data_IF_655740088000
#
_entry.id   IF_655740088000
#
_cell.length_a   1.000
_cell.length_b   1.000
_cell.length_c   1.000
_cell.angle_alpha   90.00
_cell.angle_beta   90.00
_cell.angle_gamma   90.00
#
_symmetry.space_group_name_H-M   'P 1'
#
loop_
_entity.id
_entity.type
_entity.pdbx_description
1 polymer ?
#
# COMPACT_ATOMS: atom_id res chain seq x y z
N UNK A 1 -20.16 -25.46 11.77
CA UNK A 1 -19.72 -24.49 12.82
C UNK A 1 -18.62 -24.27 11.76
N UNK A 2 -17.13 -24.95 11.14
CA UNK A 2 -16.19 -24.85 11.11
C UNK A 2 -16.00 -23.79 10.36
N UNK A 3 -16.73 -22.86 9.35
CA UNK A 3 -16.67 -21.77 8.58
C UNK A 3 -17.08 -20.65 9.98
N UNK A 4 -18.04 -20.24 10.54
CA UNK A 4 -17.51 -19.44 11.63
C UNK A 4 -16.39 -19.06 12.61
N UNK A 5 -15.54 -20.07 12.77
CA UNK A 5 -14.45 -19.99 13.21
C UNK A 5 -13.16 -19.14 12.53
N UNK A 6 -13.42 -19.18 11.22
CA UNK A 6 -12.51 -18.79 10.34
C UNK A 6 -12.52 -17.05 10.01
N UNK A 7 -13.96 -16.88 10.50
CA UNK A 7 -14.17 -15.27 10.58
C UNK A 7 -14.29 -14.37 11.24
N UNK A 8 -13.71 -14.70 12.46
CA UNK A 8 -13.80 -14.23 13.85
C UNK A 8 -12.83 -13.13 13.85
N UNK A 9 -11.42 -13.68 13.09
CA UNK A 9 -10.25 -12.65 13.16
C UNK A 9 -10.82 -11.38 12.22
N UNK A 10 -12.19 -11.46 11.02
CA UNK A 10 -12.67 -10.56 10.64
C UNK A 10 -13.64 -9.90 11.65
N UNK A 11 -14.42 -10.17 12.27
CA UNK A 11 -14.98 -9.92 13.27
C UNK A 11 -14.50 -8.79 14.19
N UNK A 12 -13.46 -9.23 14.45
CA UNK A 12 -12.33 -8.43 15.51
C UNK A 12 -12.02 -7.51 15.22
N UNK A 13 -11.43 -7.25 13.70
CA UNK A 13 -10.93 -6.07 12.76
C UNK A 13 -12.44 -5.27 12.24
N UNK A 14 -13.30 -5.58 12.31
CA UNK A 14 -14.90 -4.65 12.44
C UNK A 14 -14.92 -4.29 13.77
N UNK A 15 -14.44 -4.19 14.91
CA UNK A 15 -15.12 -3.58 16.11
C UNK A 15 -14.09 -2.58 16.46
N UNK A 16 -12.73 -3.47 16.23
CA UNK A 16 -11.58 -1.60 15.94
C UNK A 16 -11.88 -0.37 15.17
N UNK A 17 -12.81 -0.80 14.27
CA UNK A 17 -13.37 0.39 13.38
C UNK A 17 -13.71 0.67 14.47
N UNK A 18 -14.23 0.73 15.19
CA UNK A 18 -15.52 1.70 16.25
C UNK A 18 -14.78 2.29 17.14
N UNK A 19 -13.85 1.77 17.28
CA UNK A 19 -12.86 1.78 18.89
C UNK A 19 -13.23 0.88 20.19
N UNK A 20 -13.56 0.19 19.51
CA UNK A 20 -13.93 -1.32 20.86
C UNK A 20 -12.52 -1.94 20.66
N UNK A 21 -12.67 -2.12 22.21
CA UNK A 21 -11.58 -3.42 22.50
C UNK A 21 -12.88 -4.23 22.42
N UNK A 22 -11.27 -5.77 22.08
CA UNK A 22 -11.00 -6.87 22.04
C UNK A 22 -12.14 -7.49 22.95
N UNK A 23 -12.08 -7.29 23.93
CA UNK A 23 -12.90 -7.70 25.36
C UNK A 23 -14.40 -7.38 25.03
N UNK A 24 -15.03 -6.81 24.01
CA UNK A 24 -16.24 -6.25 23.58
C UNK A 24 -17.46 -7.81 23.61
N UNK A 25 -16.17 -8.49 23.13
CA UNK A 25 -17.07 -9.79 23.08
C UNK A 25 -17.25 -10.54 24.22
N UNK A 26 -16.65 -10.64 25.20
CA UNK A 26 -16.30 -11.46 26.09
C UNK A 26 -17.85 -10.88 27.44
N UNK A 27 -18.87 -9.45 27.14
CA UNK A 27 -19.60 -8.80 27.35
C UNK A 27 -20.68 -10.15 27.16
N UNK A 28 -21.80 -10.37 27.61
CA UNK A 28 -22.87 -11.25 27.97
C UNK A 28 -23.71 -10.67 26.42
N UNK A 29 -23.73 -9.25 26.25
CA UNK A 29 -24.97 -8.51 25.79
C UNK A 29 -24.46 -8.67 24.25
N UNK A 30 -23.36 -8.47 24.10
CA UNK A 30 -22.85 -9.12 22.39
C UNK A 30 -22.86 -10.57 21.98
N UNK A 31 -23.73 -11.10 21.29
CA UNK A 31 -23.75 -12.67 20.90
C UNK A 31 -24.60 -12.48 19.34
N UNK A 32 -23.89 -13.51 18.92
CA UNK A 32 -24.70 -13.75 17.58
C UNK A 32 -25.16 -15.44 17.56
N UNK A 33 -26.40 -15.34 16.30
CA UNK A 33 -27.00 -16.47 15.57
C UNK A 33 -26.73 -16.85 14.09
N UNK A 34 -26.16 -17.56 13.60
CA UNK A 34 -26.20 -17.87 12.36
C UNK A 34 -27.50 -19.31 11.56
N UNK A 35 -28.28 -19.02 10.72
CA UNK A 35 -28.74 -20.10 10.65
C UNK A 35 -28.83 -20.09 8.95
N UNK A 36 -29.41 -21.29 8.44
CA UNK A 36 -29.71 -21.58 6.77
C UNK A 36 -31.09 -21.33 6.93
N UNK A 37 -31.92 -19.97 6.41
CA UNK A 37 -33.78 -20.54 6.37
C UNK A 37 -33.81 -20.19 4.70
N UNK A 38 -34.68 -20.98 4.22
CA UNK A 38 -35.30 -21.11 2.92
C UNK A 38 -34.32 -20.80 1.85
N UNK A 39 -32.84 -21.51 2.02
CA UNK A 39 -32.05 -21.82 1.10
C UNK A 39 -31.10 -20.07 1.14
N UNK A 40 -31.59 -19.79 2.08
CA UNK A 40 -30.12 -18.59 2.16
C UNK A 40 -29.62 -18.51 3.51
N UNK A 41 -28.03 -17.71 3.91
CA UNK A 41 -27.39 -17.30 5.13
C UNK A 41 -28.21 -16.42 5.89
N UNK A 42 -28.38 -16.34 7.24
CA UNK A 42 -29.34 -15.42 7.75
C UNK A 42 -28.55 -15.23 8.83
N UNK A 43 -27.77 -14.49 9.50
CA UNK A 43 -26.82 -14.00 10.05
C UNK A 43 -27.83 -12.94 11.38
N UNK A 44 -27.09 -12.63 13.09
CA UNK A 44 -28.00 -11.65 13.78
C UNK A 44 -27.09 -11.27 14.45
N UNK A 45 -27.19 -10.32 14.42
CA UNK A 45 -25.79 -9.40 15.88
C UNK A 45 -26.90 -8.83 16.93
N UNK A 46 -26.90 -9.34 17.81
CA UNK A 46 -26.56 -8.51 19.33
C UNK A 46 -26.39 -7.45 19.88
N UNK A 47 -26.23 -6.88 20.17
CA UNK A 47 -25.77 -6.04 21.15
C UNK A 47 -26.45 -5.60 22.63
N UNK A 48 -26.06 -4.29 23.33
CA UNK A 48 -26.70 -3.40 24.40
C UNK A 48 -27.84 -3.01 24.10
N UNK A 49 -27.97 -2.38 23.15
CA UNK A 49 -29.46 -1.73 22.88
C UNK A 49 -30.17 -1.90 21.42
N UNK A 50 -29.54 -2.39 20.56
CA UNK A 50 -29.44 -2.88 19.58
C UNK A 50 -29.62 -4.13 18.83
N UNK A 51 -29.94 -4.60 17.49
CA UNK A 51 -29.81 -5.88 16.78
C UNK A 51 -29.70 -5.48 15.52
N UNK A 52 -28.89 -6.78 14.88
CA UNK A 52 -29.26 -6.11 13.28
C UNK A 52 -28.85 -7.72 12.68
N UNK A 53 -29.50 -8.20 11.59
CA UNK A 53 -29.88 -9.00 10.57
C UNK A 53 -29.75 -9.28 9.55
N UNK A 54 -28.66 -9.54 8.83
CA UNK A 54 -28.72 -9.59 7.28
C UNK A 54 -29.08 -10.92 6.76
N UNK A 55 -29.07 -10.91 5.31
CA UNK A 55 -29.53 -12.08 4.60
C UNK A 55 -29.09 -12.13 3.36
N UNK A 56 -28.41 -12.78 2.98
CA UNK A 56 -27.65 -12.88 1.64
C UNK A 56 -28.31 -14.97 0.94
N UNK A 57 -28.47 -14.72 -0.51
CA UNK A 57 -28.55 -15.78 -0.73
C UNK A 57 -27.08 -17.03 -0.74
N UNK A 58 -27.74 -18.30 -0.96
CA UNK A 58 -26.16 -19.29 -0.81
C UNK A 58 -25.87 -18.97 -2.29
N UNK A 59 -24.65 -18.41 -2.41
CA UNK A 59 -24.33 -18.95 -3.92
C UNK A 59 -24.21 -20.44 -4.31
N UNK A 60 -24.54 -20.99 -5.68
CA UNK A 60 -24.12 -21.54 -6.14
C UNK A 60 -23.12 -22.14 -7.40
N UNK A 61 -22.29 -22.90 -7.41
CA UNK A 61 -21.73 -23.35 -8.78
C UNK A 61 -21.11 -24.51 -9.34
N UNK A 62 -21.10 -24.95 -10.65
CA UNK A 62 -20.77 -25.82 -10.93
C UNK A 62 -19.36 -26.62 -10.38
N UNK A 63 -18.62 -25.59 -9.90
CA UNK A 63 -17.32 -26.75 -9.85
C UNK A 63 -17.55 -26.27 -8.15
N UNK A 64 -17.46 -27.70 -7.74
CA UNK A 64 -17.12 -27.81 -5.90
C UNK A 64 -16.14 -26.60 -5.05
N UNK A 65 -15.03 -26.76 -5.49
CA UNK A 65 -14.24 -25.84 -5.10
C UNK A 65 -14.53 -24.38 -5.03
N UNK A 66 -14.93 -23.62 -6.22
CA UNK A 66 -15.09 -22.30 -6.39
C UNK A 66 -16.63 -22.32 -5.80
N UNK A 67 -17.19 -23.17 -5.58
CA UNK A 67 -18.86 -22.73 -4.92
C UNK A 67 -18.57 -22.78 -3.66
N UNK A 68 -17.16 -23.66 -2.97
CA UNK A 68 -17.33 -23.42 -1.43
C UNK A 68 -16.33 -22.07 -1.15
N UNK A 69 -15.73 -21.34 -2.32
CA UNK A 69 -15.13 -20.10 -2.22
C UNK A 69 -15.63 -19.04 -2.57
N UNK A 70 -16.91 -19.12 -2.94
CA UNK A 70 -17.91 -18.07 -2.98
C UNK A 70 -18.55 -17.74 -2.19
N UNK A 71 -18.92 -19.22 -1.39
CA UNK A 71 -20.30 -19.66 -0.19
C UNK A 71 -19.34 -18.99 1.09
N UNK A 72 -17.92 -19.28 1.02
CA UNK A 72 -17.38 -18.23 2.23
C UNK A 72 -17.12 -17.10 2.19
N UNK A 73 -17.11 -16.32 0.78
CA UNK A 73 -16.52 -14.75 0.65
C UNK A 73 -18.14 -14.50 0.53
N UNK A 74 -19.28 -14.86 0.12
CA UNK A 74 -20.73 -14.79 0.68
C UNK A 74 -21.09 -14.16 2.38
N UNK A 75 -20.40 -15.23 2.95
CA UNK A 75 -21.41 -15.35 4.38
C UNK A 75 -19.86 -14.28 5.08
N UNK A 76 -18.81 -14.47 5.09
CA UNK A 76 -17.61 -13.18 5.06
C UNK A 76 -18.52 -11.61 4.74
N UNK A 77 -19.02 -11.38 3.84
CA UNK A 77 -19.31 -9.97 3.38
C UNK A 77 -20.76 -9.96 4.73
N UNK A 78 -21.56 -10.99 4.46
CA UNK A 78 -22.92 -10.84 5.45
C UNK A 78 -22.64 -10.55 6.65
N UNK A 79 -21.72 -11.51 7.33
CA UNK A 79 -21.61 -11.19 8.63
C UNK A 79 -20.54 -9.76 8.90
N UNK A 80 -19.85 -9.40 8.08
CA UNK A 80 -19.08 -7.94 8.31
C UNK A 80 -19.90 -6.97 8.32
N UNK A 81 -20.75 -6.80 6.85
CA UNK A 81 -22.07 -5.90 6.93
C UNK A 81 -22.95 -5.99 7.81
N UNK A 82 -23.33 -7.03 8.74
CA UNK A 82 -24.54 -7.02 9.77
C UNK A 82 -23.78 -6.52 10.86
N UNK A 83 -22.98 -6.90 11.14
CA UNK A 83 -21.60 -6.35 12.53
C UNK A 83 -21.41 -5.04 12.29
N UNK A 84 -21.39 -4.33 11.06
CA UNK A 84 -20.85 -3.18 10.99
C UNK A 84 -22.48 -2.29 11.52
N UNK A 85 -23.32 -2.63 10.12
CA UNK A 85 -24.86 -2.18 11.26
C UNK A 85 -25.34 -2.01 12.66
N UNK A 86 -24.97 -3.50 13.20
CA UNK A 86 -25.24 -3.17 14.58
C UNK A 86 -24.04 -1.92 15.20
N UNK A 87 -22.81 -2.10 14.99
CA UNK A 87 -21.96 -1.52 15.70
C UNK A 87 -22.08 0.33 15.40
N UNK A 88 -22.43 0.39 13.96
CA UNK A 88 -22.88 1.89 13.30
C UNK A 88 -24.19 2.54 14.52
N UNK A 89 -25.45 1.15 15.01
CA UNK A 89 -26.56 2.18 15.42
C UNK A 89 -25.80 1.91 16.85
N UNK A 90 -25.17 1.95 17.58
CA UNK A 90 -25.00 1.39 19.03
C UNK A 90 -23.88 2.68 19.43
N UNK A 91 -23.38 2.75 18.02
CA UNK A 91 -21.81 3.84 18.60
C UNK A 91 -22.17 5.55 17.86
N UNK A 92 -22.91 5.50 16.84
CA UNK A 92 -22.99 6.55 16.14
C UNK A 92 -21.69 6.90 15.11
N UNK A 93 -20.90 5.75 15.13
CA UNK A 93 -19.67 6.28 14.54
C UNK A 93 -19.74 5.73 13.00
N UNK A 94 -19.30 6.93 12.06
CA UNK A 94 -19.17 6.79 10.78
C UNK A 94 -17.72 6.54 10.34
N UNK A 95 -17.20 5.09 10.17
CA UNK A 95 -15.55 4.31 9.75
C UNK A 95 -15.34 5.68 7.83
N UNK A 96 -14.58 6.00 8.08
CA UNK A 96 -14.55 6.61 6.84
C UNK A 96 -14.66 5.38 5.41
N UNK A 97 -14.23 4.13 5.44
CA UNK A 97 -14.67 3.59 4.00
C UNK A 97 -15.79 2.36 4.88
N UNK A 98 -16.61 2.73 5.54
CA UNK A 98 -17.72 2.43 5.85
C UNK A 98 -17.23 0.71 6.29
N UNK A 99 -17.80 -0.37 5.83
CA UNK A 99 -17.67 -1.44 6.46
C UNK A 99 -16.60 -2.02 5.59
N UNK A 100 -15.97 -1.66 4.98
CA UNK A 100 -15.01 -2.23 4.04
C UNK A 100 -13.37 -2.16 4.64
N UNK A 101 -13.42 -3.87 5.05
CA UNK A 101 -12.10 -3.78 5.57
C UNK A 101 -11.37 -4.55 5.22
N UNK A 102 -11.07 -4.89 3.70
CA UNK A 102 -10.45 -4.92 2.94
C UNK A 102 -9.20 -3.97 2.68
N UNK A 103 -8.02 -4.53 2.20
CA UNK A 103 -6.80 -3.93 2.04
C UNK A 103 -7.10 -3.02 0.16
N UNK A 104 -7.78 -3.55 -0.29
CA UNK A 104 -7.98 -3.25 -1.71
C UNK A 104 -9.56 -2.36 -2.07
N UNK A 105 -9.73 -0.97 -1.38
CA UNK A 105 -11.48 -0.75 -1.99
C UNK A 105 -11.45 -0.77 -3.40
N UNK A 106 -10.39 -0.84 -4.26
CA UNK A 106 -10.45 -0.24 -5.68
C UNK A 106 -10.92 -1.74 -6.27
N UNK A 107 -11.05 -3.12 -5.58
CA UNK A 107 -11.89 -4.08 -6.00
C UNK A 107 -12.97 -4.21 -6.56
N UNK A 108 -13.66 -3.71 -5.05
CA UNK A 108 -14.85 -3.58 -5.14
C UNK A 108 -15.73 -2.85 -6.10
N UNK A 109 -14.86 -1.11 -6.48
CA UNK A 109 -15.12 -0.14 -7.91
C UNK A 109 -14.71 -1.32 -9.01
N UNK A 110 -13.58 -1.79 -9.36
CA UNK A 110 -14.03 -3.00 -10.44
C UNK A 110 -15.00 -3.94 -10.47
N UNK A 111 -15.32 -4.04 -9.28
CA UNK A 111 -16.44 -5.19 -9.09
C UNK A 111 -17.99 -4.92 -9.64
N UNK A 112 -18.52 -3.45 -9.75
CA UNK A 112 -19.47 -2.88 -10.13
C UNK A 112 -19.07 -2.96 -11.31
N UNK A 113 -17.92 -1.91 -11.69
CA UNK A 113 -17.73 -2.07 -13.32
C UNK A 113 -18.29 -3.24 -14.25
N UNK A 114 -17.52 -4.34 -13.64
CA UNK A 114 -17.78 -5.25 -14.45
C UNK A 114 -19.00 -6.15 -14.35
N UNK A 115 -20.14 -5.40 -13.37
CA UNK A 115 -21.30 -5.72 -13.13
C UNK A 115 -22.51 -4.95 -14.23
N UNK A 116 -21.33 -4.02 -14.92
CA UNK A 116 -22.15 -3.34 -15.99
C UNK A 116 -22.77 -2.17 -15.37
N UNK A 117 -22.11 -1.46 -13.82
CA UNK A 117 -22.45 -0.25 -13.47
C UNK A 117 -21.42 0.56 -14.48
N UNK A 118 -22.23 2.23 -14.41
CA UNK A 118 -21.55 3.04 -14.78
C UNK A 118 -20.35 3.46 -13.55
N UNK A 119 -19.59 4.85 -14.20
CA UNK A 119 -18.71 5.09 -12.97
C UNK A 119 -19.90 5.60 -11.47
N UNK A 120 -20.47 6.41 -12.07
CA UNK A 120 -21.51 7.05 -11.16
C UNK A 120 -22.43 5.99 -10.53
N UNK A 121 -22.88 5.29 -11.04
CA UNK A 121 -23.68 4.12 -10.09
C UNK A 121 -22.83 3.27 -9.36
N UNK A 122 -21.58 3.07 -9.54
CA UNK A 122 -20.90 2.21 -9.05
C UNK A 122 -19.96 3.10 -7.76
N UNK A 123 -20.40 4.27 -7.85
CA UNK A 123 -20.02 5.14 -6.48
C UNK A 123 -21.09 5.16 -5.67
N UNK A 124 -22.10 5.50 -6.36
CA UNK A 124 -23.12 5.33 -5.26
C UNK A 124 -23.74 4.13 -4.93
N UNK A 125 -22.88 3.08 -5.60
CA UNK A 125 -23.16 1.33 -5.02
C UNK A 125 -22.39 1.40 -3.92
N UNK A 126 -21.21 1.99 -3.37
CA UNK A 126 -20.00 1.93 -2.50
C UNK A 126 -20.87 2.63 -1.66
N UNK A 127 -21.04 3.94 -1.55
CA UNK A 127 -21.92 4.34 -0.09
C UNK A 127 -22.77 3.80 0.11
N UNK A 128 -24.05 3.71 -0.67
CA UNK A 128 -25.16 2.88 -0.18
C UNK A 128 -25.11 1.49 0.27
N UNK A 129 -24.23 0.92 -0.36
CA UNK A 129 -24.15 -0.67 0.06
C UNK A 129 -23.35 -0.81 1.23
N UNK A 130 -22.14 -0.10 1.11
CA UNK A 130 -20.99 -0.47 2.24
C UNK A 130 -20.65 0.88 2.94
N UNK A 131 -21.70 1.70 3.10
CA UNK A 131 -21.63 3.11 3.87
C UNK A 131 -20.39 3.83 3.64
N UNK A 132 -19.44 3.59 2.80
CA UNK A 132 -18.61 4.75 2.62
C UNK A 132 -19.23 6.40 2.48
N UNK A 133 -17.52 6.94 2.62
CA UNK A 133 -18.00 8.38 2.81
C UNK A 133 -18.19 8.76 1.63
N UNK A 134 -18.72 9.81 0.98
CA UNK A 134 -18.95 10.20 -0.27
C UNK A 134 -17.38 10.19 -0.86
N UNK A 135 -16.89 11.04 -0.20
CA UNK A 135 -15.30 11.80 -0.83
C UNK A 135 -14.42 10.78 -0.91
N UNK A 136 -14.56 9.56 -0.14
CA UNK A 136 -13.83 8.53 -0.03
C UNK A 136 -14.21 7.57 -1.52
N UNK A 137 -15.52 7.60 -1.80
CA UNK A 137 -15.86 7.05 -3.25
C UNK A 137 -15.38 7.49 -4.67
N UNK A 138 -15.65 9.48 -4.33
CA UNK A 138 -14.98 10.21 -5.18
C UNK A 138 -13.29 9.84 -5.49
N UNK A 139 -12.46 9.68 -4.48
CA UNK A 139 -11.39 9.37 -4.58
C UNK A 139 -11.10 7.87 -5.50
N UNK A 140 -12.24 6.91 -5.03
CA UNK A 140 -11.94 5.40 -6.06
C UNK A 140 -12.32 5.95 -7.33
N UNK A 141 -13.15 6.66 -7.67
CA UNK A 141 -13.43 6.70 -8.73
C UNK A 141 -12.61 7.61 -9.51
N UNK A 142 -11.72 8.38 -9.28
CA UNK A 142 -11.22 9.38 -9.74
C UNK A 142 -9.92 8.42 -9.90
N UNK A 143 -9.22 7.57 -9.38
CA UNK A 143 -8.17 6.80 -9.39
C UNK A 143 -8.46 5.47 -10.32
N UNK A 144 -9.54 5.03 -10.01
CA UNK A 144 -9.66 4.02 -10.91
C UNK A 144 -9.83 4.48 -12.87
N UNK A 145 -10.06 5.89 -12.78
CA UNK A 145 -10.53 6.75 -14.31
C UNK A 145 -8.92 6.67 -14.71
N UNK A 146 -7.77 7.20 -13.59
CA UNK A 146 -6.22 6.92 -14.39
C UNK A 146 -6.17 6.00 -14.28
N UNK A 147 -6.11 5.07 -13.83
CA UNK A 147 -5.78 3.63 -13.90
C UNK A 147 -6.34 2.78 -15.39
N UNK A 148 -7.90 3.31 -15.65
CA UNK A 148 -8.33 2.87 -16.82
C UNK A 148 -7.31 3.73 -18.16
N UNK A 149 -6.81 4.32 -17.71
CA UNK A 149 -6.07 4.77 -18.97
C UNK A 149 -4.37 4.01 -19.23
N UNK A 150 -4.10 4.32 -18.33
CA UNK A 150 -2.70 3.24 -18.74
C UNK A 150 -2.74 1.83 -19.05
N UNK A 151 -1.76 1.77 -19.80
CA UNK A 151 -1.49 0.52 -20.44
C UNK A 151 -1.97 -0.68 -20.09
N UNK A 152 -2.81 -1.24 -20.39
CA UNK A 152 -3.55 -2.43 -20.11
C UNK A 152 -2.44 -4.05 -20.29
N UNK A 153 -2.51 -4.75 -19.14
CA UNK A 153 -1.11 -5.74 -18.77
C UNK A 153 -1.51 -6.74 -19.80
N UNK A 154 -0.79 -7.32 -20.69
CA UNK A 154 -0.32 -7.99 -21.41
C UNK A 154 -0.28 -9.80 -20.80
N UNK A 155 -0.55 -10.61 -21.18
CA UNK A 155 -0.72 -12.22 -20.75
C UNK A 155 0.99 -12.69 -20.79
N UNK A 156 1.90 -12.06 -21.59
CA UNK A 156 3.28 -12.40 -21.25
C UNK A 156 4.41 -11.62 -20.49
N UNK A 157 3.49 -10.37 -19.88
CA UNK A 157 4.28 -9.52 -19.44
C UNK A 157 4.71 -10.01 -17.85
N UNK A 158 5.72 -9.30 -17.36
CA UNK A 158 6.00 -9.41 -15.91
C UNK A 158 6.99 -8.27 -15.15
N UNK A 159 6.84 -8.15 -14.02
CA UNK A 159 7.23 -7.62 -13.22
C UNK A 159 8.19 -7.64 -12.71
N UNK A 160 9.85 -7.29 -12.39
CA UNK A 160 10.99 -8.30 -11.38
C UNK A 160 10.94 -6.78 -10.43
N UNK A 161 11.05 -7.45 -9.10
CA UNK A 161 11.53 -6.83 -8.10
C UNK A 161 12.89 -6.84 -7.21
N UNK A 162 13.75 -5.96 -7.48
CA UNK A 162 15.36 -6.68 -6.55
C UNK A 162 15.11 -5.67 -5.25
N UNK A 163 15.19 -6.46 -4.10
CA UNK A 163 15.40 -6.59 -3.02
C UNK A 163 16.63 -5.88 -2.43
N UNK A 164 17.19 -5.07 -1.70
CA UNK A 164 18.10 -4.48 -1.39
C UNK A 164 17.88 -4.30 0.71
N UNK A 165 18.16 -5.48 1.20
CA UNK A 165 17.83 -5.95 2.71
C UNK A 165 18.66 -4.61 3.46
N UNK A 166 19.08 -3.74 3.18
CA UNK A 166 19.83 -2.46 4.40
C UNK A 166 19.68 -1.40 4.35
N UNK A 167 19.65 -0.82 5.67
CA UNK A 167 19.64 0.35 5.76
C UNK A 167 20.67 1.19 6.28
N UNK A 168 20.94 2.25 6.35
CA UNK A 168 21.93 2.89 7.28
C UNK A 168 21.52 2.71 8.95
N UNK A 169 20.04 3.44 8.98
CA UNK A 169 19.29 3.06 10.46
C UNK A 169 18.09 2.49 10.13
N UNK A 170 17.70 2.12 11.24
CA UNK A 170 16.22 1.05 10.93
C UNK A 170 15.03 2.04 11.74
N UNK A 171 14.35 2.70 11.00
CA UNK A 171 13.51 3.90 11.23
C UNK A 171 12.05 3.16 12.24
N UNK A 172 11.29 3.61 14.04
CA UNK A 172 11.09 3.34 14.76
C UNK A 172 9.31 2.83 14.32
N UNK A 173 8.84 2.80 12.87
CA UNK A 173 7.91 2.70 12.66
C UNK A 173 7.80 1.89 11.44
N UNK A 174 9.04 1.47 11.26
CA UNK A 174 9.57 0.49 9.88
C UNK A 174 9.50 -1.33 9.96
N UNK A 175 8.64 -1.59 9.16
CA UNK A 175 8.08 -3.69 9.73
C UNK A 175 8.16 -4.06 8.25
N UNK A 176 9.21 -3.54 7.29
CA UNK A 176 10.25 -4.29 5.97
C UNK A 176 11.24 -4.98 7.23
N UNK A 177 11.54 -6.16 6.01
CA UNK A 177 12.64 -7.16 6.38
C UNK A 177 14.13 -6.67 5.93
N UNK A 178 14.50 -5.98 6.27
CA UNK A 178 15.92 -5.25 6.25
C UNK A 178 16.52 -4.57 7.85
N UNK A 179 18.12 -5.23 7.40
CA UNK A 179 18.67 -5.23 8.54
C UNK A 179 19.48 -3.82 8.35
N UNK A 180 20.44 -3.24 9.55
CA UNK A 180 20.92 -2.21 9.87
C UNK A 180 22.46 -2.59 9.09
N UNK A 181 22.94 -1.15 7.71
CA UNK A 181 23.82 -1.90 7.17
C UNK A 181 25.16 -2.41 7.64
N UNK A 182 25.41 -1.39 9.18
CA UNK A 182 26.75 -2.14 9.77
C UNK A 182 27.86 -1.40 9.72
N UNK A 183 28.98 -1.99 9.15
CA UNK A 183 30.02 -2.35 8.63
C UNK A 183 30.36 -2.60 7.46
N UNK A 184 29.04 -3.18 6.87
CA UNK A 184 29.12 -3.12 5.48
C UNK A 184 29.13 -4.63 5.09
N UNK A 185 29.89 -5.66 6.02
CA UNK A 185 30.49 -6.40 5.84
C UNK A 185 30.00 -7.70 4.67
N UNK A 186 28.37 -7.40 5.07
CA UNK A 186 27.19 -8.49 4.72
C UNK A 186 27.06 -7.83 3.42
N UNK A 187 27.37 -6.69 2.46
CA UNK A 187 27.03 -6.34 1.59
C UNK A 187 27.48 -7.23 0.06
N UNK A 188 29.28 -7.40 0.25
CA UNK A 188 29.46 -7.66 -1.26
C UNK A 188 28.95 -9.82 -1.08
N UNK A 189 28.93 -10.26 -0.25
CA UNK A 189 28.71 -11.65 -0.15
C UNK A 189 27.33 -11.79 -0.70
N UNK A 190 26.22 -10.58 -0.14
CA UNK A 190 25.05 -10.61 -0.33
C UNK A 190 24.92 -10.18 -2.19
N UNK A 191 25.56 -9.45 -2.93
CA UNK A 191 25.63 -8.73 -4.21
C UNK A 191 26.02 -9.97 -4.78
N UNK A 192 26.82 -10.81 -4.60
CA UNK A 192 27.12 -11.80 -5.03
C UNK A 192 26.24 -13.49 -5.78
N UNK A 193 25.60 -12.84 -4.68
CA UNK A 193 24.35 -14.16 -4.49
C UNK A 193 23.06 -13.65 -5.20
N UNK A 194 23.23 -12.19 -4.91
CA UNK A 194 21.60 -11.50 -6.01
C UNK A 194 22.30 -11.93 -7.62
N UNK A 195 23.32 -11.45 -7.89
CA UNK A 195 23.72 -11.65 -9.16
C UNK A 195 23.46 -13.02 -9.49
N UNK A 196 24.05 -13.99 -9.04
CA UNK A 196 23.77 -15.32 -9.69
C UNK A 196 22.25 -15.23 -9.84
N UNK A 197 20.92 -15.23 -8.86
CA UNK A 197 19.97 -14.87 -9.18
C UNK A 197 19.29 -14.83 -10.23
N UNK A 198 19.86 -13.09 -9.92
CA UNK A 198 19.75 -12.31 -11.21
C UNK A 198 19.94 -13.16 -12.65
N UNK A 199 20.84 -13.34 -12.63
CA UNK A 199 21.38 -14.44 -13.71
C UNK A 199 20.42 -15.59 -14.34
N UNK A 200 19.86 -16.34 -13.08
CA UNK A 200 19.37 -17.47 -13.53
C UNK A 200 17.75 -17.34 -13.96
N UNK A 201 17.11 -16.03 -12.97
CA UNK A 201 15.76 -15.62 -13.10
C UNK A 201 15.69 -14.83 -14.57
N UNK A 202 16.63 -13.62 -14.91
CA UNK A 202 16.74 -13.25 -16.39
C UNK A 202 16.96 -14.45 -17.66
N UNK A 203 17.41 -15.51 -17.20
CA UNK A 203 17.36 -17.14 -18.57
C UNK A 203 16.16 -17.56 -18.15
N UNK A 204 15.29 -17.96 -17.40
CA UNK A 204 14.48 -18.23 -16.64
C UNK A 204 12.89 -17.34 -17.72
N UNK A 205 12.83 -15.86 -17.32
CA UNK A 205 12.37 -14.80 -17.86
C UNK A 205 12.31 -15.50 -19.82
N UNK A 206 13.40 -15.79 -20.45
CA UNK A 206 13.73 -15.79 -21.44
C UNK A 206 13.26 -16.85 -22.31
N UNK A 207 13.42 -18.32 -21.18
CA UNK A 207 13.25 -19.26 -22.06
C UNK A 207 11.48 -19.52 -22.15
N UNK A 208 10.69 -18.50 -20.77
CA UNK A 208 9.39 -18.75 -20.91
C UNK A 208 8.44 -17.60 -22.12
N UNK A 209 9.95 -17.18 -22.35
CA UNK A 209 9.15 -15.98 -23.28
C UNK A 209 8.30 -14.84 -22.87
N UNK A 210 8.52 -13.91 -21.78
CA UNK A 210 8.44 -12.76 -20.91
C UNK A 210 8.74 -12.23 -21.23
N UNK A 211 8.02 -10.88 -21.31
CA UNK A 211 8.23 -9.66 -21.72
C UNK A 211 8.33 -8.58 -20.28
N UNK A 212 9.38 -7.78 -20.42
CA UNK A 212 9.18 -7.24 -18.94
C UNK A 212 8.49 -6.09 -18.90
N UNK A 213 7.55 -5.42 -17.79
CA UNK A 213 6.61 -4.51 -17.63
C UNK A 213 7.57 -3.57 -16.89
N UNK A 214 7.63 -4.20 -15.71
CA UNK A 214 8.40 -2.69 -14.95
C UNK A 214 9.36 -3.74 -14.01
N UNK A 215 10.34 -3.04 -14.10
CA UNK A 215 11.83 -3.25 -12.64
C UNK A 215 11.77 -2.20 -11.79
N UNK A 216 11.66 -2.85 -10.87
CA UNK A 216 11.42 -2.08 -9.29
C UNK A 216 12.34 -2.66 -8.10
N UNK A 217 13.88 -1.82 -7.87
CA UNK A 217 14.86 -1.91 -7.36
C UNK A 217 14.31 -1.07 -5.68
N UNK A 218 14.14 -1.51 -4.56
CA UNK A 218 13.96 -1.21 -3.74
C UNK A 218 14.05 -2.63 -2.02
N UNK A 219 13.33 -2.42 -1.33
CA UNK A 219 13.78 -3.13 0.17
C UNK A 219 13.81 -2.15 1.10
N UNK A 220 14.77 -2.19 1.61
CA UNK A 220 15.72 -0.94 2.94
C UNK A 220 16.04 -0.06 2.24
N UNK A 221 17.14 -0.04 2.04
CA UNK A 221 17.37 1.63 0.91
C UNK A 221 18.27 1.13 -0.15
N UNK A 222 18.39 1.12 -1.23
CA UNK A 222 19.00 0.94 -2.67
C UNK A 222 20.60 1.21 -2.37
N UNK A 223 20.32 3.03 -2.13
CA UNK A 223 21.49 3.93 -2.48
C UNK A 223 22.36 3.93 -0.73
N UNK A 224 22.19 2.73 -0.10
CA UNK A 224 23.05 2.32 1.08
C UNK A 224 24.48 1.99 0.58
N UNK A 225 23.35 1.50 -0.79
CA UNK A 225 25.32 1.00 -1.49
C UNK A 225 26.08 1.74 -1.81
N UNK A 226 27.63 1.44 -1.74
CA UNK A 226 28.95 2.65 -2.06
C UNK A 226 28.33 2.90 -3.41
N UNK A 227 29.64 3.88 -3.90
CA UNK A 227 29.52 4.70 -4.71
C UNK A 227 30.67 3.16 -5.92
N UNK A 228 30.52 2.85 -5.87
CA UNK A 228 31.30 1.48 -6.45
C UNK A 228 30.10 0.10 -6.74
N UNK A 229 29.66 -0.47 -5.80
CA UNK A 229 28.46 -1.46 -5.05
C UNK A 229 27.09 -0.83 -6.20
N UNK A 230 26.48 0.18 -6.19
CA UNK A 230 25.37 0.72 -6.49
C UNK A 230 25.69 0.82 -8.13
N UNK A 231 26.32 1.29 -9.22
CA UNK A 231 26.51 1.14 -10.44
C UNK A 231 26.90 -0.08 -10.87
N UNK A 232 27.35 -1.02 -10.22
CA UNK A 232 27.96 -2.50 -10.33
C UNK A 232 25.85 -3.55 -10.20
N UNK A 233 25.54 -2.91 -9.53
CA UNK A 233 24.02 -4.09 -9.71
C UNK A 233 23.44 -3.04 -10.57
N UNK A 234 23.28 -1.47 -10.80
CA UNK A 234 22.52 -1.47 -12.22
C UNK A 234 23.30 -1.59 -13.37
N UNK A 235 24.59 -1.95 -13.68
CA UNK A 235 24.98 -2.35 -14.61
C UNK A 235 24.33 -4.11 -14.57
N UNK A 236 24.17 -4.64 -13.60
CA UNK A 236 23.99 -6.17 -13.66
C UNK A 236 22.59 -6.09 -13.93
N UNK A 237 21.45 -5.44 -13.63
CA UNK A 237 19.95 -5.15 -13.63
C UNK A 237 19.82 -4.84 -15.01
N UNK A 238 20.57 -4.30 -15.56
CA UNK A 238 20.26 -3.69 -17.62
C UNK A 238 20.53 -4.82 -18.37
N UNK A 239 21.77 -5.76 -17.66
CA UNK A 239 22.36 -6.36 -18.62
C UNK A 239 21.24 -7.94 -18.54
N UNK A 240 20.35 -7.73 -17.52
CA UNK A 240 19.99 -9.25 -17.35
C UNK A 240 18.44 -8.95 -17.58
N UNK A 241 17.74 -8.04 -16.95
CA UNK A 241 16.54 -7.28 -17.48
C UNK A 241 16.61 -5.95 -18.61
N UNK A 242 17.08 -6.17 -19.62
CA UNK A 242 16.64 -5.16 -20.68
C UNK A 242 15.55 -4.98 -20.94
N UNK A 243 14.88 -3.57 -21.47
CA UNK A 243 13.82 -3.25 -22.32
C UNK A 243 12.65 -3.15 -21.23
N UNK A 244 12.32 -3.30 -20.27
CA UNK A 244 11.51 -2.89 -19.33
C UNK A 244 10.95 -2.02 -20.06
N UNK A 245 9.25 -1.55 -19.54
CA UNK A 245 8.95 -0.08 -19.79
C UNK A 245 9.13 0.98 -18.95
N UNK A 246 9.42 0.00 -17.72
CA UNK A 246 9.54 1.53 -16.47
C UNK A 246 10.57 0.69 -15.79
N UNK A 247 11.52 1.56 -15.02
CA UNK A 247 12.96 1.11 -14.47
C UNK A 247 12.81 2.45 -12.97
N UNK A 248 12.62 1.70 -11.33
CA UNK A 248 12.27 2.19 -10.29
C UNK A 248 13.57 2.51 -9.75
N UNK A 249 13.98 2.99 -8.58
CA UNK A 249 14.98 3.01 -7.85
C UNK A 249 14.31 3.91 -6.34
N UNK A 250 14.62 2.76 -5.35
CA UNK A 250 14.05 3.65 -4.39
C UNK A 250 15.57 4.61 -3.93
N UNK A 251 15.33 5.57 -3.94
CA UNK A 251 16.48 6.39 -3.25
C UNK A 251 16.21 6.87 -1.86
N UNK A 252 15.41 6.40 -1.51
CA UNK A 252 14.69 6.76 -0.18
C UNK A 252 15.14 7.64 0.94
N UNK A 253 16.37 7.54 1.03
CA UNK A 253 17.29 8.30 2.17
C UNK A 253 18.28 9.43 1.81
N UNK A 254 17.76 10.53 2.43
CA UNK A 254 18.62 11.83 2.04
C UNK A 254 20.17 11.72 2.26
N UNK A 255 20.01 11.43 3.04
CA UNK A 255 21.56 11.01 3.96
C UNK A 255 22.59 9.67 3.28
N UNK A 256 22.36 8.95 2.09
CA UNK A 256 22.60 8.27 1.81
C UNK A 256 22.92 8.75 -0.22
N UNK A 257 22.67 9.49 -0.62
CA UNK A 257 22.72 10.39 -1.81
C UNK A 257 23.74 11.14 -1.89
N UNK A 258 24.51 10.82 -3.34
CA UNK A 258 25.38 11.31 -3.80
C UNK A 258 25.35 11.49 -5.02
N UNK A 259 26.17 13.20 -5.38
CA UNK A 259 25.81 12.79 -7.08
C UNK A 259 26.63 11.40 -8.09
N UNK A 260 27.80 11.33 -7.64
CA UNK A 260 27.82 10.03 -8.70
C UNK A 260 27.13 8.68 -8.52
N UNK A 261 26.39 8.68 -7.27
CA UNK A 261 25.72 7.82 -7.54
C UNK A 261 24.29 8.06 -7.35
N UNK A 262 23.57 9.11 -8.14
CA UNK A 262 22.34 9.56 -8.92
C UNK A 262 22.88 9.68 -10.77
N UNK A 263 23.96 10.23 -10.85
CA UNK A 263 25.01 9.98 -11.85
C UNK A 263 24.17 8.52 -12.71
N UNK A 264 24.80 7.86 -11.48
CA UNK A 264 25.02 6.34 -12.22
C UNK A 264 23.56 5.70 -12.36
N UNK A 265 22.46 5.86 -11.69
CA UNK A 265 21.27 5.79 -11.61
C UNK A 265 20.63 6.34 -13.13
N UNK A 266 21.11 7.83 -13.73
CA UNK A 266 20.42 8.51 -14.52
C UNK A 266 21.21 7.63 -15.71
N UNK A 267 22.54 7.62 -15.81
CA UNK A 267 23.34 6.55 -17.15
C UNK A 267 22.57 4.99 -16.96
N UNK A 268 22.30 4.19 -16.02
CA UNK A 268 21.43 3.09 -16.42
C UNK A 268 19.81 3.19 -16.97
N UNK A 269 19.40 4.24 -17.46
CA UNK A 269 18.38 4.95 -17.98
C UNK A 269 17.07 4.52 -16.57
N UNK A 270 17.12 4.91 -15.51
CA UNK A 270 16.26 4.59 -14.43
C UNK A 270 15.40 5.99 -14.93
N UNK A 271 14.01 5.73 -14.89
CA UNK A 271 12.98 6.89 -15.01
C UNK A 271 12.83 7.71 -13.77
N UNK A 272 12.27 6.78 -12.50
CA UNK A 272 11.70 6.97 -11.65
C UNK A 272 12.84 6.59 -10.56
N UNK A 273 13.03 8.15 -9.36
CA UNK A 273 13.63 7.66 -7.74
C UNK A 273 12.71 7.99 -7.07
N UNK A 274 12.84 7.78 -5.81
CA UNK A 274 11.90 8.26 -4.44
C UNK A 274 12.99 8.73 -3.87
N UNK A 275 12.97 9.93 -3.46
CA UNK A 275 13.09 10.96 -2.35
C UNK A 275 12.28 10.86 -1.03
N UNK A 276 12.59 10.07 0.23
CA UNK A 276 11.37 10.37 0.47
C UNK A 276 11.64 11.35 2.20
N UNK A 277 11.10 12.19 2.58
CA UNK A 277 11.49 13.40 4.19
C UNK A 277 10.36 12.38 4.67
N UNK A 278 9.34 11.80 4.76
CA UNK A 278 8.50 11.43 5.28
C UNK A 278 7.80 12.10 6.21
N UNK A 279 8.29 13.52 6.62
CA UNK A 279 7.98 14.83 7.45
C UNK A 279 9.10 15.70 7.35
N UNK A 280 8.81 17.04 7.15
CA UNK A 280 9.92 18.28 7.15
C UNK A 280 10.45 19.41 8.26
N UNK A 281 10.06 18.15 9.43
CA UNK A 281 10.01 18.79 10.90
C UNK A 281 11.31 17.57 11.39
N UNK A 282 12.49 18.43 11.66
CA UNK A 282 14.02 17.70 11.95
C UNK A 282 13.99 16.95 13.66
N UNK A 283 12.51 17.47 14.30
CA UNK A 283 12.02 17.10 15.62
C UNK A 283 11.43 15.47 15.55
N UNK A 284 10.93 14.96 14.70
CA UNK A 284 10.32 14.21 14.23
C UNK A 284 10.69 13.26 13.57
N UNK A 285 11.80 13.57 12.53
CA UNK A 285 12.69 12.85 12.29
C UNK A 285 13.72 12.35 13.15
N UNK A 286 14.23 12.86 14.05
CA UNK A 286 14.49 12.39 15.25
C UNK A 286 13.90 11.59 16.00
N UNK A 287 12.99 11.46 16.26
CA UNK A 287 11.71 10.73 17.17
C UNK A 287 11.80 9.01 16.39
N UNK A 288 11.29 9.12 15.14
CA UNK A 288 11.15 7.90 13.93
C UNK A 288 12.41 7.64 13.27
N UNK A 289 13.40 7.98 14.25
CA UNK A 289 15.31 7.15 13.72
C UNK A 289 15.15 7.50 12.18
N UNK A 290 15.39 8.89 11.52
CA UNK A 290 15.72 9.15 10.50
C UNK A 290 16.79 9.88 10.82
N UNK A 291 18.25 9.73 10.21
CA UNK A 291 19.17 10.31 10.64
C UNK A 291 19.38 11.88 9.77
N UNK A 292 19.12 11.56 8.83
CA UNK A 292 18.69 13.18 7.99
C UNK A 292 18.10 14.42 8.70
N UNK A 293 17.79 15.78 7.75
CA UNK A 293 17.19 17.06 8.06
C UNK A 293 16.24 17.18 7.34
N UNK A 294 15.59 18.04 7.28
CA UNK A 294 14.87 18.60 6.31
C UNK A 294 15.65 19.49 5.26
N UNK A 295 16.54 19.92 5.83
CA UNK A 295 17.58 20.41 4.22
C UNK A 295 18.15 19.84 3.64
N UNK A 296 18.34 18.49 4.15
CA UNK A 296 19.24 17.35 3.55
C UNK A 296 18.23 17.05 2.05
N UNK A 297 17.00 16.89 2.46
CA UNK A 297 15.74 16.79 1.71
C UNK A 297 15.65 17.72 0.70
N UNK A 298 16.03 18.62 0.81
CA UNK A 298 15.96 19.95 -0.14
C UNK A 298 17.29 19.68 -0.98
N UNK A 299 18.55 19.68 -0.15
CA UNK A 299 19.73 19.47 -1.03
C UNK A 299 19.96 17.73 -2.08
N UNK A 300 19.16 16.54 -1.10
CA UNK A 300 19.05 15.82 -2.10
C UNK A 300 18.00 15.98 -3.51
N UNK A 301 16.96 16.22 -3.12
CA UNK A 301 15.99 17.20 -4.41
C UNK A 301 16.52 18.21 -5.19
N UNK A 302 17.64 19.12 -5.12
CA UNK A 302 18.24 19.72 -6.05
C UNK A 302 19.40 18.92 -6.86
N UNK A 303 20.17 18.46 -6.19
CA UNK A 303 21.30 17.37 -6.08
C UNK A 303 20.89 16.20 -7.47
N UNK A 304 19.82 15.69 -7.16
CA UNK A 304 18.80 14.61 -8.21
C UNK A 304 18.28 15.46 -9.19
N UNK A 305 17.81 16.69 -9.41
CA UNK A 305 17.56 17.88 -10.34
C UNK A 305 19.01 18.04 -11.08
N UNK A 306 20.42 18.48 -10.63
CA UNK A 306 21.71 18.50 -11.59
C UNK A 306 21.68 17.48 -12.09
N UNK A 307 21.68 16.33 -11.31
CA UNK A 307 21.87 14.66 -12.26
C UNK A 307 21.11 14.69 -13.35
N UNK A 308 20.50 15.35 -13.97
CA UNK A 308 18.98 15.33 -14.97
C UNK A 308 17.72 14.32 -14.55
N UNK A 309 17.69 13.70 -13.26
CA UNK A 309 16.70 12.99 -13.42
C UNK A 309 14.76 14.09 -12.83
N UNK A 310 14.17 13.67 -13.93
CA UNK A 310 13.12 14.01 -13.97
C UNK A 310 11.90 13.57 -13.65
N UNK A 311 11.92 12.61 -12.55
CA UNK A 311 10.87 12.08 -12.34
C UNK A 311 11.45 11.29 -10.56
N UNK A 312 10.62 12.37 -9.25
CA UNK A 312 10.84 12.24 -8.73
C UNK A 312 9.58 11.92 -7.26
N UNK A 313 9.56 10.86 -6.97
CA UNK A 313 8.45 10.65 -5.85
C UNK A 313 9.04 11.11 -4.58
N UNK A 314 8.20 11.45 -3.94
CA UNK A 314 8.19 11.58 -2.39
C UNK A 314 6.83 11.35 -1.68
N UNK A 315 7.92 10.09 -0.84
CA UNK A 315 6.61 9.74 0.44
C UNK A 315 6.57 10.65 1.87
N UNK A 316 5.92 10.73 2.15
CA UNK A 316 5.32 11.48 3.37
C UNK A 316 4.49 10.22 4.26
N UNK A 317 4.38 10.43 5.77
CA UNK A 317 3.38 9.73 6.45
C UNK A 317 2.59 10.60 7.26
N UNK A 318 1.16 10.92 6.98
CA UNK A 318 0.11 11.26 8.52
C UNK A 318 -0.15 10.94 9.36
N UNK A 319 0.13 11.36 10.44
CA UNK A 319 0.23 10.95 11.84
C UNK A 319 1.42 10.59 12.51
N UNK A 320 2.46 11.08 12.26
CA UNK A 320 3.35 10.71 13.00
C UNK A 320 3.08 10.81 14.55
N UNK A 321 4.04 10.40 15.29
CA UNK A 321 4.20 10.83 16.68
C UNK A 321 4.80 11.76 17.08
N UNK A 322 3.63 12.58 17.49
CA UNK A 322 3.65 14.16 17.94
C UNK A 322 3.96 14.91 17.05
N UNK A 323 3.39 14.58 16.04
CA UNK A 323 3.11 16.27 15.14
C UNK A 323 1.06 16.21 14.75
N UNK A 324 0.88 17.63 14.87
CA UNK A 324 0.10 18.39 14.59
C UNK A 324 0.12 18.46 12.94
N UNK A 325 -1.43 19.08 12.52
CA UNK A 325 -1.76 19.48 11.30
C UNK A 325 -0.86 20.47 10.56
N UNK A 326 -0.24 21.50 11.18
CA UNK A 326 -0.02 22.41 11.35
C UNK A 326 1.56 21.61 11.11
N UNK A 327 2.68 21.06 11.55
CA UNK A 327 3.34 20.40 11.12
C UNK A 327 3.18 19.72 10.24
N UNK A 328 2.55 18.96 9.54
CA UNK A 328 2.22 18.19 8.47
C UNK A 328 2.21 19.59 7.22
N UNK A 329 1.31 20.02 7.35
CA UNK A 329 1.32 21.69 6.50
C UNK A 329 2.52 21.80 5.99
N UNK A 330 3.58 22.41 7.10
CA UNK A 330 4.84 22.37 6.83
C UNK A 330 5.71 21.48 5.87
N UNK A 331 5.13 20.14 6.21
CA UNK A 331 5.40 19.12 5.03
C UNK A 331 5.22 19.45 3.12
N UNK A 332 3.64 19.37 3.52
CA UNK A 332 3.23 19.78 2.40
C UNK A 332 3.48 21.33 1.43
N UNK A 333 3.93 22.24 2.10
CA UNK A 333 4.11 23.07 1.88
C UNK A 333 5.97 23.49 1.07
N UNK A 334 6.47 22.62 1.79
CA UNK A 334 7.92 21.48 1.28
C UNK A 334 7.71 21.27 -0.46
N UNK A 335 6.50 19.96 -0.16
CA UNK A 335 6.22 19.46 -1.19
C UNK A 335 5.60 20.46 -2.27
N UNK A 336 4.68 21.75 -2.17
CA UNK A 336 4.87 22.56 -3.35
C UNK A 336 5.81 23.24 -3.88
N UNK A 337 6.68 23.62 -2.60
CA UNK A 337 7.88 24.37 -3.28
C UNK A 337 8.61 23.11 -4.29
N UNK A 338 9.23 21.84 -3.87
CA UNK A 338 10.09 20.96 -4.84
C UNK A 338 9.41 21.00 -5.80
N UNK A 339 8.20 20.57 -6.11
CA UNK A 339 7.44 20.05 -7.14
C UNK A 339 7.80 18.85 -7.25
N UNK A 340 7.21 17.90 -6.84
CA UNK A 340 7.94 16.52 -7.28
C UNK A 340 7.19 16.31 -8.57
N UNK A 341 6.98 14.93 -9.35
CA UNK A 341 6.56 14.59 -10.22
C UNK A 341 5.43 13.20 -9.31
N UNK A 342 5.72 13.28 -8.27
CA UNK A 342 4.89 12.52 -7.81
C UNK A 342 4.90 11.99 -6.04
N UNK A 343 3.52 11.90 -5.57
CA UNK A 343 3.90 12.44 -4.55
C UNK A 343 2.89 10.69 -3.50
N UNK A 344 3.44 10.47 -2.46
CA UNK A 344 2.29 9.46 -1.88
C UNK A 344 2.44 9.55 -0.40
N UNK A 345 0.97 9.67 -0.06
CA UNK A 345 0.45 10.27 1.67
C UNK A 345 0.09 8.80 1.81
N UNK A 346 1.06 8.37 2.92
CA UNK A 346 1.06 7.38 3.76
C UNK A 346 0.29 7.81 5.23
N UNK A 347 -0.51 6.69 6.07
CA UNK A 347 -1.11 6.63 7.27
C UNK A 347 -0.33 6.18 7.92
N UNK A 348 0.59 6.58 9.44
CA UNK A 348 0.74 5.84 10.03
C UNK A 348 0.16 4.77 10.50
N UNK A 349 0.82 3.16 10.07
CA UNK A 349 0.36 1.95 10.58
C UNK A 349 1.18 1.54 11.44
N UNK A 350 0.63 1.22 12.68
CA UNK A 350 1.37 0.43 14.00
C UNK A 350 1.28 -0.70 13.21
N UNK A 351 2.61 -1.68 13.14
CA UNK A 351 2.76 -2.88 12.86
C UNK A 351 3.28 -3.59 14.27
N UNK A 352 2.80 -4.74 14.72
CA UNK A 352 3.36 -5.50 15.82
C UNK A 352 5.31 -5.56 15.67
N UNK A 353 5.65 -5.95 14.34
CA UNK A 353 7.50 -5.72 14.66
C UNK A 353 7.67 -4.29 14.13
N UNK A 354 7.09 -3.34 14.44
CA UNK A 354 7.66 -2.16 14.70
C UNK A 354 8.11 -1.45 16.11
N UNK A 355 9.26 -0.65 16.44
CA UNK A 355 9.55 -0.19 17.58
C UNK A 355 8.71 0.74 18.20
N UNK A 356 7.87 1.39 17.44
CA UNK A 356 6.83 2.27 17.97
C UNK A 356 5.52 1.09 18.55
N UNK A 357 5.38 0.45 18.09
CA UNK A 357 4.36 -0.17 19.14
C UNK A 357 4.87 -1.13 20.32
N UNK A 358 6.27 -1.75 20.46
CA UNK A 358 7.20 -1.72 21.47
C UNK A 358 7.54 -0.68 22.67
N UNK A 359 6.98 0.80 22.01
CA UNK A 359 7.55 1.64 23.13
C UNK A 359 5.87 2.40 23.05
N UNK A 360 4.89 1.82 22.79
CA UNK A 360 3.62 2.62 23.22
C UNK A 360 3.71 4.27 22.75
N UNK A 361 4.04 4.68 21.85
CA UNK A 361 4.17 6.05 21.31
C UNK A 361 2.81 6.39 20.75
N UNK A 362 2.59 7.59 21.65
CA UNK A 362 1.45 7.97 20.88
C UNK A 362 0.59 8.64 20.08
N UNK A 363 0.24 8.11 19.20
CA UNK A 363 -0.88 8.58 18.20
C UNK A 363 -1.44 9.69 17.86
N UNK A 364 -1.72 10.65 17.12
CA UNK A 364 -2.55 11.38 16.47
C UNK A 364 -3.83 10.54 16.92
N UNK A 365 -5.49 11.30 16.90
CA UNK A 365 -6.52 10.97 17.28
C UNK A 365 -6.78 11.06 15.45
N UNK A 366 -7.88 9.96 15.28
CA UNK A 366 -8.29 10.01 13.77
C UNK A 366 -9.16 10.86 12.91
N UNK A 367 -9.43 12.14 13.89
CA UNK A 367 -9.96 13.34 13.26
C UNK A 367 -8.45 14.27 12.64
N UNK A 368 -7.47 14.12 13.42
CA UNK A 368 -6.15 15.22 13.03
C UNK A 368 -5.37 14.11 12.18
N UNK A 369 -5.64 12.57 11.74
CA UNK A 369 -5.11 12.13 11.16
C UNK A 369 -6.16 12.24 9.64
N UNK A 370 -7.02 12.05 9.60
CA UNK A 370 -7.92 12.34 8.35
C UNK A 370 -7.89 13.72 7.89
N UNK A 371 -7.75 14.83 8.59
CA UNK A 371 -7.37 16.31 8.28
C UNK A 371 -5.92 16.01 7.47
N UNK A 372 -4.82 15.42 7.90
CA UNK A 372 -3.50 15.54 7.42
C UNK A 372 -3.79 14.86 6.43
N UNK A 373 -4.49 13.72 5.77
CA UNK A 373 -4.49 13.03 4.81
C UNK A 373 -5.24 13.94 3.83
N UNK A 374 -6.25 14.40 3.91
CA UNK A 374 -7.16 15.32 3.69
C UNK A 374 -6.40 16.88 2.81
N UNK A 375 -5.43 17.36 3.61
CA UNK A 375 -4.38 17.97 2.94
C UNK A 375 -3.27 17.49 2.23
N UNK A 376 -2.95 16.23 2.42
CA UNK A 376 -2.05 15.82 1.41
C UNK A 376 -2.82 15.80 -0.24
N UNK A 377 -4.32 15.16 0.05
CA UNK A 377 -4.89 14.89 -1.45
C UNK A 377 -5.30 16.53 -1.67
N UNK A 378 -5.61 17.65 -1.54
CA UNK A 378 -5.34 19.05 -1.57
C UNK A 378 -4.14 19.42 -2.30
N UNK A 379 -2.95 19.10 -1.81
CA UNK A 379 -1.94 19.71 -2.10
C UNK A 379 -0.96 19.21 -3.09
N UNK A 380 -1.51 17.45 -3.86
CA UNK A 380 -1.38 16.83 -4.37
C UNK A 380 -2.22 17.66 -5.94
N UNK A 381 -3.78 18.01 -5.33
CA UNK A 381 -4.43 18.34 -6.53
C UNK A 381 -4.00 19.90 -6.67
N UNK A 382 -3.13 20.51 -5.82
CA UNK A 382 -2.42 21.93 -6.16
C UNK A 382 -1.96 21.69 -7.07
N UNK A 383 -0.68 20.07 -7.47
CA UNK A 383 0.52 20.09 -8.12
C UNK A 383 -0.19 19.51 -9.60
N UNK A 384 -1.29 19.63 -9.56
CA UNK A 384 -1.97 18.61 -10.84
C UNK A 384 -1.48 17.47 -10.72
N UNK A 385 -1.77 16.41 -9.81
CA UNK A 385 -1.19 15.24 -9.71
C UNK A 385 -3.21 14.52 -9.57
N UNK A 386 -3.05 13.49 -10.04
CA UNK A 386 -4.36 12.64 -9.82
C UNK A 386 -3.70 11.47 -8.87
N UNK A 387 -4.59 10.84 -8.31
CA UNK A 387 -4.47 9.52 -7.13
C UNK A 387 -4.29 8.50 -8.30
N UNK A 388 -3.95 7.57 -7.97
CA UNK A 388 -3.45 6.12 -9.09
C UNK A 388 -3.21 5.10 -8.91
N UNK A 389 -2.93 4.96 -7.45
CA UNK A 389 -3.12 3.48 -6.33
C UNK A 389 -3.06 3.96 -5.24
N UNK A 390 -3.97 2.83 -4.39
CA UNK A 390 -4.56 2.72 -3.26
C UNK A 390 -4.80 2.08 -2.29
N UNK A 391 -3.69 1.70 -1.17
CA UNK A 391 -3.91 0.24 -0.40
C UNK A 391 -4.24 0.60 0.97
N UNK A 392 -4.71 -0.23 1.60
CA UNK A 392 -5.40 0.14 3.22
C UNK A 392 -4.65 -0.83 4.15
N UNK A 393 -4.37 -0.84 5.11
CA UNK A 393 -3.13 -1.69 6.07
C UNK A 393 -4.18 -1.84 7.47
N UNK A 394 -4.12 -2.54 8.26
CA UNK A 394 -4.69 -2.78 9.44
C UNK A 394 -4.11 -1.68 10.43
N UNK A 395 -4.67 -1.18 11.10
CA UNK A 395 -4.30 -0.62 12.54
C UNK A 395 -3.59 1.05 11.95
N UNK A 396 -4.43 1.60 10.95
CA UNK A 396 -3.87 2.58 10.52
C UNK A 396 -4.40 3.64 11.60
N UNK A 397 -4.25 5.12 11.44
CA UNK A 397 -4.48 5.89 12.19
C UNK A 397 -5.98 6.29 11.45
N UNK A 398 -6.60 6.40 12.80
CA UNK A 398 -8.16 7.07 11.65
C UNK A 398 -8.57 5.77 10.87
N UNK A 399 -8.26 5.16 10.91
CA UNK A 399 -8.39 3.85 9.91
C UNK A 399 -8.86 4.49 8.33
N UNK A 400 -7.62 5.48 7.86
CA UNK A 400 -7.08 5.94 6.78
C UNK A 400 -6.54 5.04 5.33
N UNK A 401 -6.28 5.54 4.71
CA UNK A 401 -5.63 4.84 3.36
C UNK A 401 -3.82 5.37 3.04
N UNK A 402 -3.62 4.72 2.31
CA UNK A 402 -2.41 5.03 1.81
C UNK A 402 -2.73 5.48 0.54
N UNK A 403 -1.96 6.79 -0.29
CA UNK A 403 -2.80 6.91 -1.66
C UNK A 403 -1.10 7.82 -2.59
N UNK A 404 -1.05 7.13 -3.32
CA UNK A 404 -0.29 7.65 -4.67
C UNK A 404 -1.06 8.50 -5.73
N UNK A 405 -0.01 9.74 -5.80
CA UNK A 405 -0.44 10.74 -6.27
C UNK A 405 0.17 11.36 -7.23
N UNK A 406 0.67 11.06 -8.72
CA UNK A 406 1.38 11.63 -9.95
C UNK A 406 0.64 12.81 -11.23
N UNK A 407 1.36 13.19 -11.61
CA UNK A 407 1.22 14.26 -12.64
C UNK A 407 0.86 12.96 -14.00
N UNK A 408 0.16 13.60 -15.29
CA UNK A 408 -0.61 13.06 -15.95
C UNK A 408 0.82 12.24 -16.28
N UNK A 409 0.90 10.69 -16.86
CA UNK A 409 2.08 10.21 -17.67
C UNK A 409 3.21 9.81 -16.71
N UNK A 410 3.22 10.02 -15.25
CA UNK A 410 4.04 9.54 -14.02
C UNK A 410 3.54 8.60 -13.21
N UNK A 411 2.46 8.12 -13.53
CA UNK A 411 1.87 6.71 -12.73
C UNK A 411 3.02 5.85 -12.62
N UNK A 412 3.50 5.23 -11.79
CA UNK A 412 3.84 3.69 -11.50
C UNK A 412 3.42 2.98 -11.52
N UNK A 413 3.85 2.44 -12.95
CA UNK A 413 3.22 1.15 -13.47
C UNK A 413 3.13 0.03 -12.35
N UNK A 414 4.55 -0.41 -11.78
CA UNK A 414 5.16 -1.13 -10.79
C UNK A 414 3.75 -1.09 -8.92
N UNK A 415 3.63 0.54 -9.28
CA UNK A 415 2.89 0.03 -7.79
C UNK A 415 1.50 -0.17 -8.10
N UNK A 416 1.13 0.16 -9.47
CA UNK A 416 -0.59 -0.27 -10.12
C UNK A 416 -0.47 -1.76 -9.60
N UNK A 417 0.57 -2.42 -10.80
CA UNK A 417 0.80 -3.44 -10.78
C UNK A 417 0.20 -4.74 -9.87
N UNK A 418 1.60 -4.31 -8.44
CA UNK A 418 1.46 -4.72 -7.21
C UNK A 418 0.23 -4.68 -6.46
N UNK A 419 -0.58 -3.96 -6.55
CA UNK A 419 -1.76 -3.34 -5.54
C UNK A 419 -3.29 -3.75 -6.52
N UNK A 420 -3.39 -3.75 -7.65
CA UNK A 420 -4.29 -4.36 -8.32
C UNK A 420 -4.37 -5.66 -8.75
N UNK A 421 -2.97 -6.36 -8.36
CA UNK A 421 -2.80 -7.75 -9.03
C UNK A 421 -3.19 -8.18 -10.45
N UNK A 422 -2.09 -7.17 -10.91
CA UNK A 422 -2.62 -7.15 -12.49
C UNK A 422 -2.10 -7.96 -13.42
N UNK A 423 -0.34 -8.28 -12.73
CA UNK A 423 0.94 -8.41 -13.13
C UNK A 423 1.41 -9.74 -12.41
N UNK A 424 2.07 -10.69 -13.26
CA UNK A 424 3.01 -11.43 -12.67
C UNK A 424 4.67 -10.51 -12.08
N UNK A 425 4.71 -11.07 -10.63
CA UNK A 425 6.28 -10.42 -9.96
C UNK A 425 6.74 -11.21 -9.64
N UNK A 426 8.08 -11.43 -9.89
CA UNK A 426 9.53 -12.21 -10.02
C UNK A 426 10.07 -11.45 -8.89
N UNK A 427 10.38 -11.94 -7.72
CA UNK A 427 10.87 -10.90 -6.75
C UNK A 427 12.49 -11.63 -6.25
N UNK A 428 13.68 -11.09 -6.72
CA UNK A 428 15.27 -11.37 -6.47
C UNK A 428 15.03 -10.70 -4.77
N UNK A 429 16.14 -11.40 -4.49
CA UNK A 429 16.77 -11.12 -3.14
C UNK A 429 15.88 -10.68 -1.70
N UNK A 430 16.77 -10.74 -0.75
CA UNK A 430 16.10 -11.11 0.62
C UNK A 430 14.87 -10.27 0.79
N UNK A 431 13.79 -10.47 1.21
CA UNK A 431 12.51 -9.91 1.41
C UNK A 431 11.87 -10.00 0.78
N UNK A 432 12.32 -10.18 -0.95
CA UNK A 432 11.36 -10.34 -2.09
C UNK A 432 10.27 -11.26 -2.02
N UNK A 433 9.26 -10.99 -2.71
CA UNK A 433 8.15 -12.57 -2.16
C UNK A 433 7.62 -12.15 -3.97
N UNK A 434 7.86 -13.18 -4.61
CA UNK A 434 6.96 -13.62 -5.86
C UNK A 434 6.08 -13.52 -5.90
N UNK A 435 5.36 -13.19 -7.37
CA UNK A 435 3.60 -13.21 -7.41
C UNK A 435 3.25 -14.02 -8.43
N UNK A 436 2.00 -15.15 -8.05
CA UNK A 436 1.39 -15.54 -9.42
C UNK A 436 -0.03 -14.85 -9.33
N UNK A 437 -0.20 -14.23 -10.30
CA UNK A 437 -1.99 -13.87 -10.63
C UNK A 437 -2.55 -14.73 -11.45
N UNK A 438 -4.04 -15.33 -10.82
CA UNK A 438 -4.79 -16.05 -11.70
C UNK A 438 -5.52 -15.30 -11.65
N UNK A 439 -6.45 -15.62 -12.90
CA UNK A 439 -7.73 -15.08 -13.95
C UNK A 439 -8.85 -15.75 -12.38
N UNK A 440 -9.35 -16.60 -12.14
CA UNK A 440 -9.87 -17.47 -11.29
C UNK A 440 -10.00 -16.84 -9.92
N UNK A 441 -8.72 -17.21 -9.41
CA UNK A 441 -9.09 -16.96 -7.85
C UNK A 441 -8.02 -15.94 -7.38
N UNK A 442 -7.74 -14.89 -8.23
CA UNK A 442 -6.84 -13.96 -7.92
C UNK A 442 -5.30 -14.55 -7.45
N UNK A 443 -4.40 -13.97 -6.71
CA UNK A 443 -3.40 -13.85 -6.37
C UNK A 443 -2.82 -15.15 -5.44
N UNK A 444 -1.86 -15.88 -5.89
CA UNK A 444 -1.18 -16.84 -4.78
C UNK A 444 0.21 -16.08 -4.82
N UNK A 445 0.72 -16.66 -3.18
CA UNK A 445 2.34 -16.25 -3.12
C UNK A 445 3.14 -17.75 -3.66
N UNK A 446 4.30 -17.18 -4.37
CA UNK A 446 5.03 -18.43 -5.07
C UNK A 446 6.44 -18.13 -4.13
#
# INVERSE_FOLDING_TARGET
>A
QDDLTTIEPDLMNMTRLFSLPDSVWDAPEYHFAAAIEGGQYVIRFYGKTQAAQGVTDIPSDADARIQALHRRRALRRLCRQTLYDLLRKETGIHPPWGSMTGIRPTHLMYEALNEGMSMADAQEHLVHQFDVAPEKAALLAELVSVQQQLPPPGDDWMDVYIGIPFCTTRCTYCSFSSGELGDGHLVAPYLTALFREMDACAQLLRDAGKELRAVYVGGGTPTSLNEEQLPRLLEKMMQCFPCAMEYTVEAGRPDTLTLPKLEAIRRAGVQRISINPQTMNDKTLRVIGRAHTAQQVEEAYAMARTANIHHINMDVIAGLPGENIDDFARTMDAALRLTPESLTVHTLAIKRSSRLHLENAPLPDGETASRMVQLGLDTAHQLGMKPYYLYRQKYMAGNQENVGYALPGHACQYNVDIMEETTHILALGAGGISKRVYPEIGRAHV
#
